data_IF_621086990429
#
_entry.id   IF_621086990429
#
_cell.length_a   1.000
_cell.length_b   1.000
_cell.length_c   1.000
_cell.angle_alpha   90.00
_cell.angle_beta   90.00
_cell.angle_gamma   90.00
#
_symmetry.space_group_name_H-M   'P 1'
#
loop_
_entity.id
_entity.type
_entity.pdbx_description
1 polymer ?
#
# COMPACT_ATOMS: atom_id res chain seq x y z
N UNK A 1 46.01 2.09 -30.81
CA UNK A 1 45.87 3.34 -31.34
C UNK A 1 44.27 4.09 -30.90
N UNK A 2 44.44 4.75 -29.82
CA UNK A 2 44.62 5.90 -29.03
C UNK A 2 43.94 5.93 -27.75
N UNK A 3 44.02 6.03 -26.61
CA UNK A 3 43.33 6.28 -25.53
C UNK A 3 43.28 7.80 -25.72
N UNK A 4 42.09 8.58 -25.20
CA UNK A 4 42.48 9.94 -23.93
C UNK A 4 40.89 10.25 -23.20
N UNK A 5 41.01 10.36 -22.05
CA UNK A 5 40.18 10.78 -21.21
C UNK A 5 40.49 12.74 -21.45
N UNK A 6 39.57 12.99 -20.87
CA UNK A 6 39.15 14.73 -20.21
C UNK A 6 38.00 15.13 -19.81
N UNK A 7 37.75 15.20 -18.43
CA UNK A 7 36.86 15.59 -17.65
C UNK A 7 36.77 16.87 -17.69
N UNK A 8 35.86 17.72 -17.64
CA UNK A 8 35.53 19.23 -17.81
C UNK A 8 34.42 19.60 -16.53
N UNK A 9 34.24 19.73 -15.21
CA UNK A 9 33.50 20.39 -14.20
C UNK A 9 33.23 22.32 -14.67
N UNK A 10 32.09 22.47 -15.05
CA UNK A 10 31.55 23.97 -14.78
C UNK A 10 30.75 24.07 -13.53
N UNK A 11 31.19 25.01 -12.74
CA UNK A 11 30.71 25.78 -11.46
C UNK A 11 30.14 26.75 -12.17
N UNK A 12 29.05 26.72 -11.57
CA UNK A 12 28.06 28.61 -11.81
C UNK A 12 27.61 28.45 -10.63
N UNK A 13 28.20 29.90 -9.85
CA UNK A 13 27.42 30.40 -8.40
C UNK A 13 26.94 31.67 -9.79
N UNK A 14 25.72 31.66 -9.45
CA UNK A 14 24.81 33.36 -9.35
C UNK A 14 24.06 33.77 -8.55
N UNK A 15 24.84 34.69 -7.11
CA UNK A 15 24.22 35.71 -6.69
C UNK A 15 23.75 36.65 -7.81
N UNK A 16 22.10 37.17 -6.84
CA UNK A 16 21.75 38.39 -7.35
C UNK A 16 21.32 39.33 -6.14
N UNK A 17 21.71 40.55 -6.20
CA UNK A 17 21.04 41.15 -5.42
C UNK A 17 19.44 41.88 -5.54
N UNK A 18 19.00 42.27 -4.59
CA UNK A 18 17.51 43.54 -4.27
C UNK A 18 17.45 44.23 -3.78
N UNK A 19 18.22 45.33 -4.17
CA UNK A 19 17.64 46.93 -3.73
C UNK A 19 16.57 47.40 -2.96
N UNK A 20 15.43 47.93 -2.93
CA UNK A 20 15.67 49.33 -2.02
C UNK A 20 14.60 49.65 -1.25
N UNK A 21 15.08 51.29 -0.79
CA UNK A 21 14.22 52.24 -0.18
C UNK A 21 13.68 52.16 1.24
N UNK A 22 14.30 53.53 1.77
CA UNK A 22 14.32 54.49 1.98
C UNK A 22 13.19 55.52 2.81
N UNK A 23 13.58 55.72 4.44
CA UNK A 23 13.04 57.03 4.53
C UNK A 23 13.45 57.36 5.52
N UNK A 24 14.42 58.38 6.35
CA UNK A 24 14.38 59.20 8.30
C UNK A 24 12.89 60.15 7.67
N UNK A 25 12.15 60.45 8.86
CA UNK A 25 13.42 61.80 9.10
C UNK A 25 12.46 61.95 11.22
N UNK A 26 13.20 62.52 11.67
CA UNK A 26 13.50 64.12 12.66
C UNK A 26 13.91 63.37 14.15
N UNK A 27 14.67 64.63 14.24
CA UNK A 27 15.20 64.71 15.85
C UNK A 27 14.11 64.86 16.80
N UNK A 28 14.14 64.53 18.17
CA UNK A 28 14.33 65.37 19.08
C UNK A 28 14.70 64.71 20.52
N UNK A 29 15.64 65.12 20.96
CA UNK A 29 16.21 65.46 22.45
C UNK A 29 15.12 65.34 23.70
N UNK A 30 15.09 64.38 24.87
CA UNK A 30 14.82 64.49 25.67
C UNK A 30 15.40 63.49 26.47
N UNK A 31 15.93 63.83 27.72
CA UNK A 31 16.41 62.65 28.90
C UNK A 31 14.79 62.31 29.34
N UNK A 32 14.43 60.84 29.75
CA UNK A 32 13.96 60.84 30.46
C UNK A 32 13.74 59.00 30.32
N UNK A 33 14.05 58.39 31.79
CA UNK A 33 13.60 57.04 31.97
C UNK A 33 13.55 55.72 31.39
N UNK A 34 14.66 54.84 32.05
CA UNK A 34 15.07 53.94 32.34
C UNK A 34 13.85 52.76 31.96
N UNK A 35 13.28 52.29 30.37
CA UNK A 35 12.82 50.95 30.34
C UNK A 35 13.37 49.89 29.61
N UNK A 36 13.05 48.81 30.56
CA UNK A 36 13.89 47.95 30.22
C UNK A 36 13.66 46.92 29.06
N UNK A 37 14.47 47.04 28.60
CA UNK A 37 14.66 46.24 27.17
C UNK A 37 14.68 45.02 27.20
N UNK A 38 13.85 43.99 27.12
CA UNK A 38 13.33 42.33 26.61
C UNK A 38 15.01 42.25 25.97
N UNK A 39 15.32 41.25 26.38
CA UNK A 39 16.44 40.60 26.30
C UNK A 39 15.70 40.09 24.29
N UNK A 40 16.23 40.62 23.41
CA UNK A 40 15.98 39.65 21.92
C UNK A 40 16.64 38.39 21.76
N UNK A 41 15.90 37.38 22.21
CA UNK A 41 16.21 35.95 22.36
C UNK A 41 16.73 36.12 20.93
N UNK A 42 17.96 35.75 21.15
CA UNK A 42 18.54 35.66 19.27
C UNK A 42 18.22 33.86 19.25
N UNK A 43 17.27 33.74 18.54
CA UNK A 43 17.22 32.10 17.91
C UNK A 43 18.84 31.56 17.26
N UNK A 44 19.51 31.32 17.82
CA UNK A 44 20.36 30.75 16.89
C UNK A 44 19.84 29.97 16.05
N UNK A 45 19.75 29.91 14.64
CA UNK A 45 19.26 29.03 14.21
C UNK A 45 20.78 28.30 13.57
N UNK A 46 20.98 27.12 15.03
CA UNK A 46 21.81 26.24 14.90
C UNK A 46 21.37 24.93 13.84
N UNK A 47 21.26 25.22 12.22
CA UNK A 47 21.15 24.02 11.63
C UNK A 47 22.41 22.93 12.18
N UNK A 48 22.05 22.07 12.95
CA UNK A 48 22.66 21.08 13.03
C UNK A 48 22.25 20.12 12.00
N UNK A 49 23.39 19.98 11.26
CA UNK A 49 23.13 18.78 9.67
C UNK A 49 23.19 17.45 11.42
N UNK A 50 22.47 17.01 11.23
CA UNK A 50 21.86 15.64 11.22
C UNK A 50 22.92 14.43 10.53
N UNK A 51 24.32 14.34 10.67
CA UNK A 51 25.03 13.57 10.02
C UNK A 51 23.87 12.43 10.03
N UNK A 52 22.97 11.87 9.30
CA UNK A 52 21.88 10.51 8.70
C UNK A 52 23.71 9.38 8.55
N UNK A 53 23.90 9.04 10.52
CA UNK A 53 24.96 8.12 10.00
C UNK A 53 24.46 6.68 9.62
N UNK A 54 24.56 6.90 7.82
CA UNK A 54 24.51 5.40 7.34
C UNK A 54 25.14 4.13 7.69
N UNK A 55 24.06 3.29 8.41
CA UNK A 55 24.76 1.99 9.22
C UNK A 55 24.74 1.42 7.65
N UNK A 56 26.34 1.03 7.50
CA UNK A 56 26.43 -0.28 6.70
C UNK A 56 25.56 -1.15 6.73
N UNK A 57 24.49 -1.00 5.53
CA UNK A 57 23.25 -2.38 5.35
C UNK A 57 24.58 -3.49 4.78
N UNK A 58 24.50 -4.67 5.29
CA UNK A 58 24.21 -5.96 4.32
C UNK A 58 23.84 -6.01 3.26
N UNK A 59 23.99 -6.06 2.34
CA UNK A 59 23.57 -6.09 0.67
C UNK A 59 22.18 -6.74 0.22
N UNK A 60 21.08 -6.26 0.66
CA UNK A 60 19.79 -7.30 0.72
C UNK A 60 19.32 -7.80 -0.81
N UNK A 61 20.09 -8.89 -1.05
CA UNK A 61 19.30 -9.77 -2.25
C UNK A 61 18.15 -10.04 -2.69
N UNK A 62 17.98 -10.11 -3.97
CA UNK A 62 16.46 -10.31 -4.23
C UNK A 62 16.41 -11.70 -4.22
N UNK A 63 15.12 -12.69 -3.27
CA UNK A 63 14.74 -13.77 -3.23
C UNK A 63 15.02 -14.85 -3.97
N UNK A 64 14.58 -14.25 -5.88
CA UNK A 64 14.52 -15.43 -6.98
C UNK A 64 15.95 -16.30 -6.80
N UNK A 65 17.07 -15.32 -6.45
CA UNK A 65 18.60 -16.00 -7.39
C UNK A 65 19.62 -16.47 -5.76
N UNK A 66 18.83 -16.45 -5.20
CA UNK A 66 19.78 -16.41 -3.77
C UNK A 66 20.38 -18.18 -3.27
N UNK A 67 21.53 -18.42 -4.18
CA UNK A 67 22.35 -19.67 -3.11
C UNK A 67 22.10 -19.64 -1.49
N UNK A 68 22.68 -20.65 -1.23
CA UNK A 68 22.36 -21.39 0.18
C UNK A 68 22.92 -19.91 0.48
N UNK A 69 24.06 -19.27 0.92
CA UNK A 69 24.87 -18.38 1.20
C UNK A 69 25.68 -17.86 0.30
N UNK A 70 25.82 -16.57 0.79
CA UNK A 70 27.09 -15.58 0.00
C UNK A 70 27.90 -15.29 0.99
N UNK A 71 28.96 -14.68 0.48
CA UNK A 71 30.25 -15.01 1.46
C UNK A 71 30.45 -13.66 2.13
N UNK A 72 29.28 -12.38 2.33
CA UNK A 72 28.90 -11.33 3.11
C UNK A 72 28.34 -12.00 4.52
N UNK A 73 27.43 -12.94 3.87
CA UNK A 73 26.83 -13.23 4.95
C UNK A 73 27.14 -14.62 6.54
N UNK A 74 28.28 -14.93 5.52
CA UNK A 74 28.54 -15.80 6.40
C UNK A 74 29.04 -15.44 8.28
N UNK A 75 29.92 -14.33 8.27
CA UNK A 75 29.88 -14.05 9.57
C UNK A 75 28.96 -13.23 10.23
N UNK A 76 27.78 -13.03 9.30
CA UNK A 76 26.17 -12.60 9.78
C UNK A 76 25.52 -13.91 11.22
N UNK A 77 24.64 -12.57 11.78
CA UNK A 77 24.13 -13.96 12.20
C UNK A 77 23.18 -15.24 12.18
N UNK A 78 22.93 -16.31 12.56
CA UNK A 78 22.74 -17.67 12.70
C UNK A 78 21.33 -17.23 11.86
N UNK A 79 20.87 -17.64 10.61
CA UNK A 79 19.50 -17.41 9.67
C UNK A 79 19.35 -18.73 9.33
N UNK A 80 19.85 -19.52 9.70
CA UNK A 80 19.46 -21.02 8.70
C UNK A 80 18.95 -22.19 10.08
N UNK A 81 19.20 -21.93 11.17
CA UNK A 81 19.17 -22.78 12.60
C UNK A 81 17.68 -22.04 12.90
N UNK A 82 17.26 -20.75 12.54
CA UNK A 82 16.47 -19.89 12.75
C UNK A 82 15.31 -20.00 11.91
N UNK A 83 14.15 -19.34 12.41
CA UNK A 83 12.93 -19.72 11.40
C UNK A 83 12.76 -18.34 10.44
N UNK A 84 13.06 -18.11 9.72
CA UNK A 84 13.38 -17.23 8.71
C UNK A 84 11.75 -16.05 8.83
N UNK A 85 12.47 -14.76 8.90
CA UNK A 85 11.48 -13.98 8.94
C UNK A 85 11.73 -12.69 8.03
N UNK A 86 10.75 -11.87 7.48
CA UNK A 86 11.06 -11.00 6.29
C UNK A 86 10.93 -9.61 7.41
N UNK A 87 12.20 -9.36 6.36
CA UNK A 87 12.69 -8.27 6.89
C UNK A 87 11.70 -6.64 5.98
N UNK A 88 11.97 -5.38 6.12
CA UNK A 88 11.26 -4.37 5.71
C UNK A 88 11.57 -4.11 4.16
N UNK A 89 12.56 -4.53 3.49
CA UNK A 89 12.62 -4.97 2.09
C UNK A 89 12.03 -6.01 1.29
N UNK A 90 11.00 -6.80 1.93
CA UNK A 90 10.75 -7.87 1.12
C UNK A 90 9.14 -7.77 1.03
N UNK A 91 9.02 -7.00 2.09
CA UNK A 91 6.92 -6.58 1.86
C UNK A 91 6.91 -5.21 1.64
N UNK A 92 7.74 -4.40 0.56
CA UNK A 92 7.16 -3.43 0.44
C UNK A 92 6.32 -3.20 -1.21
N UNK A 93 5.62 -2.39 -0.33
CA UNK A 93 4.41 -2.39 -1.52
C UNK A 93 3.92 -2.17 -3.27
N UNK A 94 5.44 -1.11 -3.52
CA UNK A 94 5.70 -1.15 -5.01
C UNK A 94 6.09 -2.50 -5.40
N UNK A 95 6.75 -3.46 -5.00
CA UNK A 95 7.40 -4.82 -5.41
C UNK A 95 6.30 -5.61 -5.59
N UNK A 96 4.88 -5.56 -5.11
CA UNK A 96 3.35 -6.84 -4.94
C UNK A 96 3.04 -6.75 -6.46
N UNK A 97 2.73 -8.09 -6.77
CA UNK A 97 2.55 -8.54 -8.18
C UNK A 97 0.54 -8.25 -8.15
N UNK A 98 0.07 -7.82 -9.10
CA UNK A 98 -1.13 -7.90 -9.16
C UNK A 98 -1.91 -8.46 -10.33
N UNK A 99 -2.98 -8.96 -9.44
CA UNK A 99 -3.68 -9.65 -10.51
C UNK A 99 -5.04 -9.24 -10.96
N UNK A 100 -5.29 -9.94 -12.11
CA UNK A 100 -6.88 -9.75 -12.54
C UNK A 100 -7.36 -10.97 -12.48
N UNK A 101 -9.10 -10.77 -12.00
CA UNK A 101 -10.27 -11.93 -11.97
C UNK A 101 -11.04 -10.99 -12.58
N UNK A 102 -11.76 -12.12 -13.87
CA UNK A 102 -13.03 -12.07 -14.42
C UNK A 102 -14.35 -12.28 -13.30
N UNK A 103 -15.02 -12.07 -12.62
CA UNK A 103 -16.11 -12.65 -11.92
C UNK A 103 -17.44 -12.98 -12.58
N UNK A 104 -17.20 -13.21 -13.55
CA UNK A 104 -18.11 -13.86 -14.90
C UNK A 104 -18.67 -15.13 -14.78
N UNK A 105 -19.64 -15.45 -14.14
CA UNK A 105 -20.29 -16.62 -14.04
C UNK A 105 -19.56 -17.55 -12.64
N UNK A 106 -18.56 -16.95 -12.24
CA UNK A 106 -17.94 -17.72 -10.98
C UNK A 106 -18.35 -17.84 -9.57
N UNK A 107 -18.53 -18.67 -9.03
CA UNK A 107 -19.42 -18.89 -8.04
C UNK A 107 -18.80 -17.76 -6.74
N UNK A 108 -19.69 -17.17 -6.17
CA UNK A 108 -18.93 -15.87 -4.74
C UNK A 108 -18.39 -16.97 -4.42
N UNK A 109 -18.43 -17.60 -3.04
CA UNK A 109 -17.56 -17.85 -2.39
C UNK A 109 -16.36 -18.88 -2.99
N UNK A 110 -16.34 -19.26 -3.39
CA UNK A 110 -15.16 -19.94 -4.34
C UNK A 110 -13.82 -18.95 -4.63
N UNK A 111 -14.87 -18.15 -5.60
CA UNK A 111 -13.72 -16.44 -5.98
C UNK A 111 -12.88 -16.24 -5.02
N UNK A 112 -14.43 -15.58 -3.80
CA UNK A 112 -13.57 -14.75 -2.87
C UNK A 112 -12.31 -15.46 -1.93
N UNK A 113 -12.82 -16.63 -1.63
CA UNK A 113 -11.78 -17.86 -1.18
C UNK A 113 -10.09 -17.43 -1.72
N UNK A 114 -10.44 -18.35 -2.92
CA UNK A 114 -9.24 -17.69 -3.71
C UNK A 114 -8.90 -16.41 -3.89
N UNK A 115 -9.37 -15.39 -3.95
CA UNK A 115 -8.97 -13.97 -3.65
C UNK A 115 -8.15 -13.67 -2.21
N UNK A 116 -9.01 -14.16 -1.00
CA UNK A 116 -8.55 -14.13 0.01
C UNK A 116 -6.59 -14.90 0.19
N UNK A 117 -6.92 -16.06 -0.22
CA UNK A 117 -5.19 -16.58 -0.25
C UNK A 117 -4.55 -16.11 -0.59
N UNK A 118 -4.36 -15.62 -1.75
CA UNK A 118 -3.46 -14.77 -2.88
C UNK A 118 -3.25 -13.03 -2.05
N UNK A 119 -4.51 -12.65 -1.63
CA UNK A 119 -4.50 -11.06 -0.53
C UNK A 119 -3.54 -11.51 0.58
N UNK A 120 -3.27 -12.64 1.28
CA UNK A 120 -3.04 -13.38 2.42
C UNK A 120 -1.67 -13.53 2.56
N UNK A 121 -1.14 -13.93 1.28
CA UNK A 121 0.10 -14.39 0.49
C UNK A 121 0.26 -15.95 1.04
N UNK A 122 -1.09 -16.47 1.22
CA UNK A 122 -0.83 -18.20 1.74
C UNK A 122 0.12 -18.95 0.94
N UNK A 123 -0.20 -18.39 -0.54
CA UNK A 123 0.22 -19.40 -1.76
C UNK A 123 2.16 -19.38 -1.76
N UNK A 124 2.66 -18.50 -0.87
CA UNK A 124 4.23 -17.81 -1.30
C UNK A 124 4.69 -18.57 0.01
N UNK A 125 5.90 -19.33 -0.03
CA UNK A 125 6.65 -19.89 0.49
C UNK A 125 7.38 -18.91 1.72
N UNK A 126 7.30 -17.66 1.57
CA UNK A 126 7.56 -16.58 2.13
C UNK A 126 6.35 -16.08 3.28
N UNK A 127 5.42 -16.58 3.52
CA UNK A 127 4.47 -16.61 4.17
C UNK A 127 4.65 -16.16 5.77
N UNK A 128 4.03 -14.90 5.98
CA UNK A 128 4.20 -14.75 7.26
C UNK A 128 3.30 -14.25 8.24
N UNK A 129 2.16 -14.86 9.17
CA UNK A 129 1.02 -14.10 9.78
C UNK A 129 1.15 -12.62 10.73
N UNK A 130 2.45 -12.00 10.55
CA UNK A 130 2.45 -10.51 11.03
C UNK A 130 2.59 -9.67 10.40
N UNK A 131 3.45 -10.73 8.66
CA UNK A 131 3.51 -9.46 7.75
C UNK A 131 2.39 -9.35 6.57
N UNK A 132 2.83 -8.87 5.77
CA UNK A 132 2.03 -8.68 4.43
C UNK A 132 2.63 -8.79 3.20
N UNK A 133 2.87 -10.22 3.16
CA UNK A 133 3.60 -10.67 2.11
C UNK A 133 2.52 -10.91 0.56
N UNK A 134 1.42 -10.39 0.90
CA UNK A 134 0.48 -10.64 -0.46
C UNK A 134 0.35 -10.12 -1.71
N UNK A 135 -0.67 -10.17 -2.35
CA UNK A 135 -0.82 -9.50 -3.68
C UNK A 135 -1.87 -8.47 -4.01
N UNK A 136 -2.29 -7.41 -5.01
CA UNK A 136 -2.82 -7.17 -5.25
C UNK A 136 -3.79 -7.81 -6.16
N UNK A 137 -5.40 -7.85 -6.04
CA UNK A 137 -6.29 -8.26 -7.09
C UNK A 137 -6.96 -7.76 -7.02
N UNK A 138 -7.55 -7.15 -8.70
CA UNK A 138 -8.41 -6.73 -9.26
C UNK A 138 -9.78 -7.58 -9.66
N UNK A 139 -10.74 -6.96 -9.33
CA UNK A 139 -12.17 -8.13 -9.97
C UNK A 139 -12.75 -7.51 -10.76
N UNK A 140 -12.68 -7.62 -11.85
CA UNK A 140 -13.80 -7.11 -12.82
C UNK A 140 -15.27 -7.96 -12.98
N UNK A 141 -16.20 -7.06 -13.85
CA UNK A 141 -17.27 -8.19 -13.77
C UNK A 141 -17.77 -8.39 -12.57
N UNK A 142 -18.06 -7.27 -11.38
CA UNK A 142 -18.86 -7.43 -10.15
C UNK A 142 -19.96 -8.08 -10.58
N UNK A 143 -20.88 -7.15 -11.39
CA UNK A 143 -22.29 -7.75 -11.63
C UNK A 143 -22.74 -9.11 -12.27
N UNK A 144 -21.94 -9.57 -12.53
CA UNK A 144 -21.99 -11.11 -13.34
C UNK A 144 -21.55 -12.34 -12.71
N UNK A 145 -21.43 -11.93 -11.20
CA UNK A 145 -20.69 -12.64 -10.33
C UNK A 145 -21.83 -13.62 -10.14
N UNK A 146 -22.30 -15.19 -10.17
CA UNK A 146 -23.06 -16.45 -9.91
C UNK A 146 -23.02 -17.08 -8.25
N UNK A 147 -24.30 -17.25 -8.13
CA UNK A 147 -24.99 -17.84 -6.96
C UNK A 147 -25.54 -18.81 -7.03
N UNK A 148 -25.75 -20.07 -6.35
CA UNK A 148 -25.95 -21.30 -6.31
C UNK A 148 -27.41 -21.37 -5.89
N UNK A 149 -28.20 -22.14 -6.31
CA UNK A 149 -29.37 -22.58 -5.78
C UNK A 149 -30.46 -21.28 -5.41
N UNK A 150 -31.85 -21.00 -4.88
CA UNK A 150 -32.19 -19.93 -4.30
C UNK A 150 -31.39 -18.63 -3.56
N UNK A 151 -30.59 -18.26 -3.39
CA UNK A 151 -29.78 -17.53 -3.16
C UNK A 151 -30.04 -16.39 -3.28
N UNK A 152 -30.04 -16.25 -4.34
CA UNK A 152 -30.06 -14.97 -5.19
C UNK A 152 -31.40 -13.79 -4.55
N UNK A 153 -32.58 -14.54 -4.07
CA UNK A 153 -33.73 -14.09 -3.28
C UNK A 153 -33.86 -14.34 -1.97
N UNK A 154 -33.28 -15.55 -1.10
CA UNK A 154 -33.13 -15.64 0.21
C UNK A 154 -32.02 -15.08 0.98
N UNK A 155 -30.55 -15.17 0.20
CA UNK A 155 -29.59 -14.29 0.77
C UNK A 155 -29.60 -12.70 1.27
N UNK A 156 -29.54 -12.92 2.65
CA UNK A 156 -30.19 -11.34 2.93
C UNK A 156 -28.57 -10.65 3.80
N UNK A 157 -28.63 -9.63 3.33
CA UNK A 157 -27.16 -8.82 3.50
C UNK A 157 -27.78 -7.52 4.65
N UNK A 158 -27.45 -7.63 5.73
CA UNK A 158 -28.27 -6.63 6.76
C UNK A 158 -26.71 -5.89 7.70
N UNK A 159 -27.46 -4.30 7.30
CA UNK A 159 -26.40 -3.85 8.27
C UNK A 159 -27.41 -2.66 9.43
N UNK A 160 -27.34 -2.15 10.51
CA UNK A 160 -27.61 -1.69 11.16
C UNK A 160 -27.18 -0.18 11.92
N UNK A 161 -27.75 0.85 11.47
CA UNK A 161 -27.65 2.00 12.53
C UNK A 161 -27.11 2.10 13.64
N UNK A 162 -27.30 1.16 14.71
CA UNK A 162 -27.45 1.76 16.13
C UNK A 162 -28.27 2.06 16.61
N UNK A 163 -28.64 2.65 15.90
CA UNK A 163 -30.61 2.87 16.61
C UNK A 163 -31.48 2.38 16.99
N UNK A 164 -32.21 1.77 18.02
CA UNK A 164 -33.71 0.95 17.59
C UNK A 164 -34.25 0.95 16.81
N UNK A 165 -34.75 -0.31 16.20
CA UNK A 165 -35.64 -0.33 14.83
C UNK A 165 -34.80 -0.17 13.72
N UNK A 166 -33.54 0.46 13.82
CA UNK A 166 -32.41 0.70 12.65
C UNK A 166 -31.80 -0.43 11.71
N UNK A 167 -32.60 -1.54 11.76
CA UNK A 167 -31.87 -2.62 11.44
C UNK A 167 -31.84 -2.63 9.51
N UNK A 168 -31.50 -2.68 8.38
CA UNK A 168 -31.82 -2.57 6.82
C UNK A 168 -31.18 -4.02 6.66
N UNK A 169 -32.27 -4.67 6.10
CA UNK A 169 -32.19 -5.59 5.11
C UNK A 169 -32.42 -6.00 3.24
N UNK A 170 -31.50 -6.25 3.06
CA UNK A 170 -31.22 -6.81 1.66
C UNK A 170 -31.07 -7.96 0.81
N UNK A 171 -31.65 -7.99 -0.20
CA UNK A 171 -32.00 -9.40 -1.28
C UNK A 171 -30.86 -9.64 -1.40
N UNK A 172 -29.53 -10.47 -2.28
CA UNK A 172 -28.84 -10.44 -2.71
C UNK A 172 -28.95 -9.71 -4.53
N UNK A 173 -29.90 -9.88 -4.54
CA UNK A 173 -30.40 -9.52 -6.08
C UNK A 173 -30.88 -7.50 -5.79
N UNK A 174 -31.66 -7.48 -4.87
CA UNK A 174 -31.53 -5.96 -4.56
C UNK A 174 -30.22 -4.87 -4.60
N UNK A 175 -29.35 -5.88 -3.59
CA UNK A 175 -27.92 -5.49 -3.72
C UNK A 175 -27.47 -5.32 -4.56
N UNK A 176 -27.34 -6.26 -5.49
CA UNK A 176 -26.50 -6.50 -6.73
C UNK A 176 -26.92 -5.28 -7.97
N UNK A 177 -28.31 -4.73 -8.26
CA UNK A 177 -28.32 -4.20 -9.02
C UNK A 177 -28.50 -2.74 -8.11
N UNK A 178 -28.08 -2.53 -7.04
CA UNK A 178 -27.98 -1.07 -6.51
C UNK A 178 -26.33 -0.95 -6.23
N UNK A 179 -25.34 -1.94 -5.87
CA UNK A 179 -23.86 -1.79 -5.45
C UNK A 179 -23.55 -3.10 -5.80
N UNK A 180 -23.20 -3.88 -7.21
CA UNK A 180 -22.52 -5.03 -7.07
C UNK A 180 -21.69 -5.36 -6.52
N UNK A 181 -20.49 -4.32 -6.47
CA UNK A 181 -19.02 -4.36 -6.09
C UNK A 181 -19.09 -5.14 -4.09
N UNK A 182 -19.97 -4.44 -3.43
CA UNK A 182 -20.57 -4.79 -1.98
C UNK A 182 -20.53 -5.96 -1.93
N UNK A 183 -21.47 -6.85 -2.82
CA UNK A 183 -21.11 -8.42 -2.24
C UNK A 183 -20.02 -9.05 -2.34
N UNK A 184 -18.95 -8.87 -2.92
CA UNK A 184 -17.34 -9.33 -3.35
C UNK A 184 -16.63 -8.91 -2.42
N UNK A 185 -16.67 -7.56 -2.15
CA UNK A 185 -15.75 -7.03 -1.19
C UNK A 185 -16.40 -7.22 0.57
N UNK A 186 -17.68 -7.68 0.48
CA UNK A 186 -18.07 -8.00 1.80
C UNK A 186 -18.17 -9.64 1.87
N UNK A 187 -18.23 -10.40 1.06
CA UNK A 187 -17.45 -12.03 0.97
C UNK A 187 -16.12 -12.14 1.39
N UNK A 188 -15.13 -11.14 0.47
CA UNK A 188 -13.36 -11.20 0.85
C UNK A 188 -13.38 -11.02 2.18
N UNK A 189 -14.27 -10.01 2.59
CA UNK A 189 -13.56 -8.83 3.78
C UNK A 189 -14.09 -9.99 5.08
N UNK A 190 -15.08 -10.76 4.95
CA UNK A 190 -15.60 -12.17 5.42
C UNK A 190 -14.47 -13.04 5.76
N UNK A 191 -13.69 -13.52 4.57
CA UNK A 191 -12.55 -14.04 4.83
C UNK A 191 -11.10 -13.57 5.22
N UNK A 192 -11.01 -12.74 5.24
CA UNK A 192 -9.69 -12.12 5.80
C UNK A 192 -9.99 -11.89 7.15
N UNK A 193 -8.36 -11.52 8.03
CA UNK A 193 -8.19 -11.75 9.38
C UNK A 193 -8.72 -10.24 9.89
N UNK A 194 -9.25 -10.59 11.44
CA UNK A 194 -10.30 -9.27 11.63
C UNK A 194 -8.87 -8.53 12.63
N UNK A 195 -8.72 -7.95 12.53
CA UNK A 195 -7.77 -6.48 12.94
C UNK A 195 -6.57 -5.10 11.91
N UNK A 196 -5.82 -4.65 12.71
CA UNK A 196 -4.62 -3.67 11.99
C UNK A 196 -4.60 -4.58 10.49
N UNK A 197 -3.92 -5.42 10.58
CA UNK A 197 -3.46 -6.07 9.18
C UNK A 197 -4.68 -6.22 8.57
N UNK A 198 -5.48 -7.08 8.97
CA UNK A 198 -6.90 -7.45 7.98
C UNK A 198 -7.38 -6.27 7.57
N UNK A 199 -7.61 -4.70 7.76
CA UNK A 199 -8.15 -3.72 7.30
C UNK A 199 -7.30 -3.02 5.98
N UNK A 200 -5.85 -2.86 6.14
CA UNK A 200 -4.83 -2.45 5.54
C UNK A 200 -4.81 -3.82 4.09
N UNK A 201 -5.13 -4.93 4.47
CA UNK A 201 -5.10 -6.08 3.26
C UNK A 201 -6.62 -5.94 2.76
N UNK A 202 -7.55 -5.54 3.28
CA UNK A 202 -8.68 -5.34 2.38
C UNK A 202 -9.15 -3.99 1.43
N UNK A 203 -7.69 -2.90 1.61
CA UNK A 203 -7.59 -2.01 0.73
C UNK A 203 -6.84 -2.65 -0.82
N UNK A 204 -6.33 -4.04 -0.84
CA UNK A 204 -5.38 -4.42 -1.79
C UNK A 204 -6.43 -5.56 -2.35
N UNK A 205 -7.44 -5.16 -2.11
CA UNK A 205 -8.62 -5.74 -3.45
C UNK A 205 -9.26 -4.17 -3.92
N UNK A 206 -8.90 -4.70 -4.82
CA UNK A 206 -9.88 -3.46 -5.99
C UNK A 206 -11.24 -4.13 -6.62
N UNK A 207 -12.09 -3.87 -7.00
CA UNK A 207 -13.85 -4.36 -7.39
C UNK A 207 -14.11 -3.53 -8.32
N UNK A 208 -14.50 -3.54 -9.74
CA UNK A 208 -15.00 -2.84 -10.41
C UNK A 208 -16.80 -3.84 -10.94
N UNK A 209 -17.27 -2.53 -11.08
CA UNK A 209 -18.38 -3.13 -11.64
C UNK A 209 -18.44 -4.08 -12.34
N UNK A 210 -18.10 -3.15 -13.96
CA UNK A 210 -17.72 -3.55 -15.39
C UNK A 210 -16.80 -3.95 -15.91
N UNK A 211 -16.27 -4.39 -17.20
CA UNK A 211 -15.42 -4.93 -17.36
C UNK A 211 -13.41 -4.46 -17.46
N UNK A 212 -14.13 -2.97 -17.66
CA UNK A 212 -12.94 -2.33 -17.47
C UNK A 212 -11.98 -1.84 -16.18
N UNK A 213 -10.86 -1.79 -15.86
CA UNK A 213 -10.25 -1.17 -15.05
C UNK A 213 -9.60 0.03 -15.21
N UNK A 214 -8.76 0.75 -14.20
CA UNK A 214 -8.04 1.36 -14.89
C UNK A 214 -6.53 1.51 -14.37
N UNK A 215 -5.89 0.00 -13.90
CA UNK A 215 -4.90 -0.28 -13.52
C UNK A 215 -4.06 -1.00 -14.79
N UNK A 216 -3.58 -0.32 -15.81
CA UNK A 216 -3.59 -0.88 -16.78
C UNK A 216 -1.58 -0.95 -16.64
N UNK A 217 -1.07 0.23 -15.73
CA UNK A 217 0.07 0.62 -15.58
C UNK A 217 0.56 -0.71 -15.16
N UNK A 218 0.05 -1.06 -13.70
CA UNK A 218 0.41 -1.69 -12.59
C UNK A 218 0.70 -3.60 -13.52
N UNK A 219 0.51 -3.70 -14.90
CA UNK A 219 0.87 -4.94 -15.20
C UNK A 219 0.02 -6.27 -15.05
N UNK A 220 -1.36 -6.17 -14.56
CA UNK A 220 -1.93 -7.32 -13.64
C UNK A 220 -1.91 -8.82 -14.38
N UNK A 221 -1.09 -9.62 -13.56
CA UNK A 221 -1.66 -11.07 -14.45
C UNK A 221 -2.98 -11.78 -14.05
N UNK A 222 -3.43 -13.48 -14.92
CA UNK A 222 -4.46 -13.78 -14.40
C UNK A 222 -4.28 -14.15 -13.55
N UNK A 223 -5.37 -14.24 -12.56
CA UNK A 223 -4.96 -14.91 -10.98
C UNK A 223 -5.41 -16.52 -11.31
N UNK A 224 -4.48 -17.28 -10.74
CA UNK A 224 -4.27 -18.72 -10.98
C UNK A 224 -5.32 -19.53 -9.81
N UNK A 225 -6.33 -20.31 -10.85
CA UNK A 225 -7.52 -20.93 -10.11
C UNK A 225 -7.47 -22.20 -10.59
N UNK A 226 -7.47 -22.68 -9.00
CA UNK A 226 -6.61 -24.22 -8.74
C UNK A 226 -8.47 -24.84 -8.88
N UNK A 227 -9.98 -24.22 -8.19
CA UNK A 227 -10.55 -25.25 -7.92
C UNK A 227 -11.25 -25.24 -9.64
N UNK A 228 -11.85 -26.58 -9.62
CA UNK A 228 -12.45 -27.14 -10.40
C UNK A 228 -13.92 -26.78 -10.55
N UNK A 229 -14.80 -26.30 -9.63
CA UNK A 229 -16.38 -25.94 -9.18
C UNK A 229 -16.56 -24.79 -9.37
N UNK A 230 -15.48 -23.82 -9.64
CA UNK A 230 -15.50 -22.29 -9.54
C UNK A 230 -16.50 -22.09 -10.69
N UNK A 231 -16.54 -22.68 -11.71
CA UNK A 231 -17.33 -22.41 -13.15
C UNK A 231 -19.05 -22.34 -12.55
N UNK A 232 -19.77 -21.64 -12.75
CA UNK A 232 -20.48 -22.28 -13.20
C UNK A 232 -21.62 -22.56 -14.56
N UNK A 233 -21.73 -23.65 -15.13
CA UNK A 233 -22.46 -23.88 -16.11
C UNK A 233 -23.65 -23.89 -15.74
N UNK A 234 -24.38 -23.14 -16.77
CA UNK A 234 -25.57 -22.98 -17.13
C UNK A 234 -26.43 -24.48 -17.51
#
# INVERSE_FOLDING_TARGET
>A
MAVQCSSSSVIFASHSPAKTFSSSPNKTLFLGFSISSKPSIVVAKTHRATQICCQEKTALVPLEQRWMFEDSEINGPDIWNETWYPKGADHVNTDKPWYIVDATDKILGRLASTIAIHIRGKNLATYTPSVDMGAFVIVVNAEKVAVSGKKRNQKLYRRHSGRPGGMTVETFDQLQQRIPERILEHAVRGMLPKGRLGRQLFNHLKVYEGPDHPHDAQKPIELPIRDKRIQKQR
#
